data_IF_466650777094
#
_entry.id   IF_466650777094
#
_cell.length_a   1.000
_cell.length_b   1.000
_cell.length_c   1.000
_cell.angle_alpha   90.00
_cell.angle_beta   90.00
_cell.angle_gamma   90.00
#
_symmetry.space_group_name_H-M   'P 1'
#
loop_
_entity.id
_entity.type
_entity.pdbx_description
1 polymer ?
#
# COMPACT_ATOMS: atom_id res chain seq x y z
N UNK A 1 -8.75 -5.50 20.26
CA UNK A 1 -9.87 -4.80 20.13
C UNK A 1 -10.49 -5.45 18.31
N UNK A 2 -11.72 -5.49 18.00
CA UNK A 2 -11.84 -6.06 16.35
C UNK A 2 -12.62 -5.59 15.71
N UNK A 3 -12.77 -5.12 14.45
CA UNK A 3 -13.82 -4.55 13.35
C UNK A 3 -14.20 -5.15 12.08
N UNK A 4 -15.16 -4.94 11.82
CA UNK A 4 -15.85 -5.24 9.90
C UNK A 4 -16.33 -4.26 9.36
N UNK A 5 -16.19 -4.26 8.51
CA UNK A 5 -16.82 -2.76 7.72
C UNK A 5 -16.05 -3.27 6.40
N UNK A 6 -17.08 -2.40 5.56
CA UNK A 6 -17.02 -2.03 3.89
C UNK A 6 -16.20 -1.03 3.33
N UNK A 7 -15.49 -0.97 2.89
CA UNK A 7 -14.99 0.21 2.02
C UNK A 7 -14.54 0.81 0.46
N UNK A 8 -14.88 1.76 0.11
CA UNK A 8 -14.92 2.27 -1.35
C UNK A 8 -13.12 2.45 -1.44
N UNK A 9 -12.39 1.94 -2.10
CA UNK A 9 -10.91 2.33 -1.85
C UNK A 9 -10.48 1.82 -3.82
N UNK A 10 -9.04 2.70 -3.55
CA UNK A 10 -8.76 2.07 -4.76
C UNK A 10 -7.39 1.16 -4.87
N UNK A 11 -7.16 0.31 -3.63
CA UNK A 11 -6.46 -0.72 -3.60
C UNK A 11 -6.78 -1.62 -4.98
N UNK A 12 -5.42 -1.85 -5.76
CA UNK A 12 -5.12 -2.36 -6.92
C UNK A 12 -5.16 -1.66 -7.95
N UNK A 13 -4.79 -0.31 -7.75
CA UNK A 13 -4.98 0.59 -9.28
C UNK A 13 -5.95 0.87 -9.33
N UNK A 14 -7.18 0.14 -9.70
CA UNK A 14 -8.79 0.50 -10.00
C UNK A 14 -9.66 0.56 -9.38
N UNK A 15 -10.91 1.68 -8.85
CA UNK A 15 -11.93 1.65 -8.29
C UNK A 15 -12.72 0.47 -7.75
N UNK A 16 -12.39 -0.18 -5.79
CA UNK A 16 -12.56 -1.48 -5.87
C UNK A 16 -13.50 -1.23 -4.43
N UNK A 17 -14.55 -2.21 -3.98
CA UNK A 17 -15.29 -2.41 -3.27
C UNK A 17 -14.73 -3.28 -1.97
N UNK A 18 -14.13 -3.16 -0.89
CA UNK A 18 -13.93 -4.37 -0.64
C UNK A 18 -14.03 -4.67 0.89
N UNK A 19 -14.93 -5.85 1.35
CA UNK A 19 -14.58 -5.96 2.99
C UNK A 19 -13.30 -5.49 3.85
N UNK A 20 -13.08 -4.82 4.90
CA UNK A 20 -11.92 -4.78 5.86
C UNK A 20 -12.17 -5.24 7.22
N UNK A 21 -11.51 -5.76 7.42
CA UNK A 21 -11.34 -6.69 8.97
C UNK A 21 -9.98 -6.22 9.30
N UNK A 22 -10.46 -5.21 10.64
CA UNK A 22 -9.57 -4.81 11.12
C UNK A 22 -9.04 -5.77 12.43
N UNK A 23 -8.07 -6.20 12.93
CA UNK A 23 -7.95 -6.51 14.57
C UNK A 23 -6.58 -5.81 14.98
N UNK A 24 -6.86 -5.62 15.90
CA UNK A 24 -5.69 -5.05 16.97
C UNK A 24 -5.53 -5.75 18.19
N UNK A 25 -4.39 -6.61 18.45
CA UNK A 25 -3.85 -7.39 19.47
C UNK A 25 -2.46 -6.80 20.08
N UNK A 26 -2.94 -7.06 21.22
CA UNK A 26 -1.71 -6.69 22.12
C UNK A 26 -1.18 -7.94 23.13
N UNK A 27 -0.16 -8.60 23.24
CA UNK A 27 -0.24 -9.71 24.60
C UNK A 27 0.21 -9.34 25.65
N UNK A 28 -0.67 -10.35 26.22
CA UNK A 28 -0.82 -9.54 27.96
C UNK A 28 0.53 -9.51 28.29
N UNK A 29 1.61 -10.13 28.10
CA UNK A 29 3.05 -9.72 28.40
C UNK A 29 3.52 -8.77 27.79
N UNK A 30 2.93 -7.99 26.92
CA UNK A 30 3.40 -6.46 26.33
C UNK A 30 4.98 -6.95 25.33
N UNK A 31 5.05 -8.46 25.57
CA UNK A 31 6.27 -8.75 24.05
C UNK A 31 5.92 -8.91 22.80
N UNK A 32 4.76 -8.61 22.32
CA UNK A 32 3.94 -8.46 20.96
C UNK A 32 2.74 -7.65 20.90
N UNK A 33 2.76 -7.64 19.22
CA UNK A 33 0.84 -7.13 19.50
C UNK A 33 0.96 -7.73 17.85
N UNK A 34 -0.18 -7.40 17.69
CA UNK A 34 -0.39 -7.62 16.07
C UNK A 34 -1.41 -6.38 15.62
N UNK A 35 -1.06 -5.81 14.71
CA UNK A 35 -2.30 -4.69 13.86
C UNK A 35 -2.56 -5.20 12.37
N UNK A 36 -3.75 -5.66 12.07
CA UNK A 36 -4.13 -6.06 10.58
C UNK A 36 -5.37 -4.98 10.38
N UNK A 37 -5.52 -4.62 8.96
CA UNK A 37 -6.20 -4.12 8.40
C UNK A 37 -6.85 -5.28 6.55
N UNK A 38 -6.96 -5.91 6.40
CA UNK A 38 -7.26 -7.16 5.95
C UNK A 38 -8.24 -6.35 4.43
N UNK A 39 -7.94 -6.20 3.27
CA UNK A 39 -6.30 -6.78 2.59
C UNK A 39 -5.25 -5.81 2.48
N UNK A 40 -5.55 -4.85 3.21
CA UNK A 40 -4.65 -3.14 2.34
C UNK A 40 -3.42 -3.26 3.43
N UNK A 41 -3.07 -3.60 4.99
CA UNK A 41 -2.38 -4.00 5.77
C UNK A 41 -2.21 -4.72 6.80
N UNK A 42 -1.29 -5.48 6.97
CA UNK A 42 -0.52 -5.95 8.33
C UNK A 42 0.48 -5.60 8.61
N UNK A 43 0.68 -5.68 10.51
CA UNK A 43 1.78 -5.12 10.82
C UNK A 43 1.67 -6.14 12.19
N UNK A 44 2.96 -7.17 11.73
CA UNK A 44 3.42 -7.83 13.64
C UNK A 44 4.22 -6.67 14.19
N UNK A 45 4.23 -6.21 15.23
CA UNK A 45 5.37 -5.62 16.66
C UNK A 45 5.43 -6.03 17.63
N UNK A 46 6.87 -6.45 17.66
CA UNK A 46 7.55 -7.45 18.81
C UNK A 46 8.41 -5.95 19.32
N UNK A 47 8.43 -6.11 20.84
CA UNK A 47 9.01 -5.40 21.63
C UNK A 47 10.64 -6.20 22.65
N UNK A 48 11.13 -6.09 21.71
CA UNK A 48 12.97 -7.04 21.92
C UNK A 48 12.67 -6.19 23.44
N UNK A 49 13.09 -5.07 23.82
CA UNK A 49 13.21 -4.53 25.33
C UNK A 49 12.19 -3.18 25.32
N UNK A 50 12.48 -2.20 26.10
CA UNK A 50 11.63 -1.40 26.98
C UNK A 50 11.83 -0.21 25.59
N UNK A 51 13.18 -0.37 25.39
CA UNK A 51 13.87 0.64 24.06
C UNK A 51 14.14 0.29 22.88
N UNK A 52 13.46 -0.74 22.51
CA UNK A 52 13.98 -1.46 21.20
C UNK A 52 12.68 -2.36 20.54
N UNK A 53 12.15 -1.91 19.44
CA UNK A 53 10.67 -2.36 19.28
C UNK A 53 11.41 -2.73 17.95
N UNK A 54 10.24 -3.55 17.29
CA UNK A 54 10.91 -4.44 15.74
C UNK A 54 9.19 -4.30 15.28
N UNK A 55 9.22 -3.92 13.82
CA UNK A 55 7.69 -4.15 13.28
C UNK A 55 8.08 -4.49 11.96
N UNK A 56 7.48 -5.80 11.90
CA UNK A 56 7.25 -6.32 10.34
C UNK A 56 5.45 -6.64 9.51
N UNK A 57 5.48 -6.26 8.66
CA UNK A 57 4.47 -6.10 7.55
C UNK A 57 4.34 -5.84 6.59
N UNK A 58 3.24 -5.62 6.18
CA UNK A 58 3.18 -5.06 4.29
C UNK A 58 1.92 -4.72 4.56
N UNK A 59 2.07 -3.97 3.00
CA UNK A 59 0.97 -3.03 2.97
C UNK A 59 0.79 -2.94 1.66
N UNK A 60 -0.43 -2.74 1.03
CA UNK A 60 -0.97 -2.48 -0.15
C UNK A 60 -1.52 -1.08 -0.56
N UNK A 61 -0.60 -0.39 -1.58
CA UNK A 61 -1.29 1.07 -2.36
C UNK A 61 -1.66 0.82 -3.38
N UNK A 62 -2.63 1.53 -3.43
CA UNK A 62 -2.92 1.81 -4.86
C UNK A 62 -3.68 2.83 -5.33
N UNK A 63 -3.22 3.72 -6.05
CA UNK A 63 -3.34 5.15 -7.10
C UNK A 63 -3.19 5.37 -8.05
N UNK A 64 -4.05 6.24 -8.44
CA UNK A 64 -4.68 6.62 -9.60
C UNK A 64 -4.05 8.12 -10.01
N UNK A 65 -3.37 8.15 -10.92
CA UNK A 65 -3.07 9.52 -11.86
C UNK A 65 -4.25 10.14 -13.07
N UNK A 66 -4.56 11.12 -13.00
CA UNK A 66 -5.53 11.59 -14.23
C UNK A 66 -4.15 12.62 -15.10
N UNK A 67 -3.60 11.62 -16.24
CA UNK A 67 -3.03 12.50 -17.11
C UNK A 67 -4.28 12.99 -18.25
N UNK A 68 -4.53 14.49 -17.99
CA UNK A 68 -5.21 15.44 -18.58
C UNK A 68 -4.38 16.25 -19.95
N UNK A 69 -4.79 16.26 -21.38
CA UNK A 69 -3.95 16.67 -21.72
C UNK A 69 -4.79 17.97 -22.47
N UNK A 70 -4.28 19.39 -21.59
CA UNK A 70 -4.84 20.93 -21.69
C UNK A 70 -5.44 21.06 -22.71
N UNK A 71 -6.56 21.01 -23.51
CA UNK A 71 -6.61 21.66 -24.98
C UNK A 71 -6.87 20.88 -26.15
N UNK A 72 -6.91 19.54 -25.79
CA UNK A 72 -6.89 18.47 -27.30
C UNK A 72 -6.38 19.30 -28.52
N UNK A 73 -5.09 19.94 -28.55
CA UNK A 73 -5.17 20.58 -30.05
C UNK A 73 -4.80 19.83 -30.92
N UNK A 74 -4.87 19.24 -30.72
CA UNK A 74 -4.57 17.75 -32.05
C UNK A 74 -5.38 16.80 -32.34
N UNK A 75 -6.54 16.91 -31.49
CA UNK A 75 -7.67 15.78 -31.55
C UNK A 75 -7.25 14.58 -31.50
N UNK A 76 -6.72 14.36 -30.71
CA UNK A 76 -6.45 13.25 -30.44
C UNK A 76 -6.98 12.50 -29.60
N UNK A 77 -7.15 11.22 -29.93
CA UNK A 77 -8.28 10.34 -28.72
C UNK A 77 -7.78 9.79 -27.54
N UNK A 78 -6.79 9.96 -27.06
CA UNK A 78 -6.39 9.94 -25.84
C UNK A 78 -6.29 11.02 -24.56
N UNK A 79 -7.72 11.49 -24.83
CA UNK A 79 -7.57 12.87 -23.62
C UNK A 79 -8.16 12.09 -22.04
N UNK A 80 -8.58 11.06 -22.03
CA UNK A 80 -8.91 10.39 -20.60
C UNK A 80 -7.97 9.60 -20.04
N UNK A 81 -6.53 9.99 -19.96
CA UNK A 81 -5.57 8.66 -19.97
C UNK A 81 -5.60 8.85 -18.51
N UNK A 82 -5.32 7.58 -17.64
CA UNK A 82 -5.36 7.23 -15.99
C UNK A 82 -3.89 6.47 -16.02
N UNK A 83 -3.09 7.14 -15.16
CA UNK A 83 -2.27 5.91 -14.61
C UNK A 83 -2.44 5.57 -13.72
N UNK A 84 -2.70 4.33 -13.97
CA UNK A 84 -2.93 3.24 -12.27
C UNK A 84 -1.70 2.62 -11.62
N UNK A 85 -1.43 2.47 -10.53
CA UNK A 85 0.09 1.86 -9.58
C UNK A 85 -1.05 1.21 -8.49
N UNK A 86 -0.32 0.08 -8.57
CA UNK A 86 -0.56 -1.02 -7.50
C UNK A 86 0.46 -1.09 -6.96
N UNK A 87 0.56 -1.21 -6.23
CA UNK A 87 2.17 -1.59 -4.59
C UNK A 87 1.88 -2.22 -3.78
N UNK A 88 3.19 -3.52 -3.70
CA UNK A 88 2.60 -4.64 -2.09
C UNK A 88 4.12 -4.06 -1.79
N UNK A 89 3.86 -3.04 -0.59
CA UNK A 89 5.35 -2.65 0.54
C UNK A 89 5.08 -3.65 1.25
N UNK A 90 6.30 -4.46 1.50
CA UNK A 90 7.31 -5.35 2.49
C UNK A 90 8.39 -4.42 3.44
N UNK A 91 7.94 -3.88 4.67
CA UNK A 91 8.75 -3.52 5.14
C UNK A 91 9.11 -4.38 6.47
N UNK A 92 10.06 -3.76 6.64
CA UNK A 92 10.59 -3.95 8.04
C UNK A 92 11.06 -2.91 8.90
N UNK A 93 10.48 -2.63 10.56
CA UNK A 93 10.90 -1.33 10.70
C UNK A 93 11.96 -1.73 11.89
N UNK A 94 12.72 -0.94 12.29
CA UNK A 94 13.49 -1.30 13.62
C UNK A 94 13.62 0.45 14.76
N UNK A 95 12.74 0.46 15.88
CA UNK A 95 13.06 1.48 16.29
C UNK A 95 13.90 1.34 17.52
N UNK A 96 14.67 2.14 17.92
CA UNK A 96 15.74 2.69 19.56
C UNK A 96 15.59 4.02 19.91
N UNK A 97 14.91 3.79 21.35
CA UNK A 97 14.29 4.73 22.07
C UNK A 97 15.84 5.23 22.92
N UNK A 98 16.69 6.28 22.30
CA UNK A 98 17.88 7.19 23.14
C UNK A 98 17.35 7.46 24.48
N UNK A 99 16.20 8.06 24.89
CA UNK A 99 15.38 8.81 25.71
C UNK A 99 13.28 8.61 25.41
N UNK A 100 13.14 8.61 26.48
CA UNK A 100 11.30 8.18 26.40
C UNK A 100 11.15 9.42 24.81
N UNK A 101 11.67 10.19 24.82
CA UNK A 101 10.98 11.45 23.58
C UNK A 101 11.91 11.19 22.53
N UNK A 102 13.19 10.79 22.46
CA UNK A 102 13.88 10.63 21.14
C UNK A 102 14.08 9.28 20.64
N UNK A 103 13.36 9.08 19.80
CA UNK A 103 13.16 7.59 18.84
C UNK A 103 14.32 7.69 18.11
N UNK A 104 14.80 7.10 17.11
CA UNK A 104 15.44 6.59 16.13
C UNK A 104 14.67 5.48 15.47
N UNK A 105 14.23 5.36 13.95
CA UNK A 105 13.35 4.85 13.22
C UNK A 105 14.52 4.00 12.06
N UNK A 106 14.95 3.08 11.68
CA UNK A 106 15.45 2.55 10.28
C UNK A 106 14.52 1.60 9.99
N UNK A 107 14.50 1.76 8.52
CA UNK A 107 12.99 0.91 8.62
C UNK A 107 13.29 0.37 6.55
N UNK A 108 13.23 -1.11 6.60
CA UNK A 108 13.69 -1.62 5.41
C UNK A 108 12.47 -1.85 4.59
N UNK A 109 12.60 -1.82 3.56
CA UNK A 109 11.98 -2.64 2.89
C UNK A 109 11.71 -3.06 1.04
N UNK A 110 10.70 -3.52 0.63
CA UNK A 110 10.86 -4.17 -0.70
C UNK A 110 9.59 -3.78 -1.25
N UNK A 111 9.54 -2.71 -2.55
CA UNK A 111 8.56 -2.73 -3.16
C UNK A 111 8.09 -3.72 -4.45
N UNK A 112 7.09 -4.90 -4.44
CA UNK A 112 6.52 -5.35 -5.56
C UNK A 112 5.67 -4.32 -6.39
N UNK A 113 6.03 -4.12 -7.81
CA UNK A 113 4.55 -3.49 -8.20
C UNK A 113 3.78 -4.09 -8.67
N UNK A 114 2.78 -4.37 -8.78
CA UNK A 114 1.72 -5.48 -8.85
C UNK A 114 1.18 -4.93 -10.31
N UNK A 115 0.82 -3.74 -10.80
CA UNK A 115 0.38 -2.76 -11.41
C UNK A 115 1.14 -1.41 -11.86
N UNK A 116 1.27 -1.28 -13.28
CA UNK A 116 1.70 0.39 -13.45
C UNK A 116 1.51 0.52 -14.64
N UNK A 117 0.46 0.64 -15.20
CA UNK A 117 -0.65 0.43 -16.48
C UNK A 117 -1.45 1.56 -16.91
N UNK A 118 -1.14 1.96 -17.93
CA UNK A 118 -2.02 3.53 -18.04
C UNK A 118 -3.57 2.57 -18.77
N UNK A 119 -4.26 3.06 -17.97
CA UNK A 119 -5.89 2.81 -18.48
C UNK A 119 -6.81 4.58 -18.99
N UNK A 120 -8.06 3.89 -20.29
CA UNK A 120 -8.77 5.26 -19.58
C UNK A 120 -9.99 5.20 -19.02
N UNK A 121 -10.67 6.34 -18.45
CA UNK A 121 -11.47 6.33 -18.07
C UNK A 121 -11.66 5.48 -16.54
N UNK A 122 -12.19 6.19 -15.40
CA UNK A 122 -12.86 5.46 -14.01
C UNK A 122 -13.73 4.43 -13.94
N UNK A 123 -13.66 2.72 -13.83
CA UNK A 123 -14.17 2.01 -13.60
C UNK A 123 -13.84 0.42 -12.88
N UNK A 124 -14.69 0.16 -12.48
CA UNK A 124 -14.39 -0.89 -11.84
C UNK A 124 -13.88 -2.47 -12.01
N UNK A 125 -12.92 -2.55 -11.43
CA UNK A 125 -11.95 -4.22 -12.12
C UNK A 125 -11.99 -4.83 -11.28
N UNK A 126 -12.63 -5.97 -10.92
CA UNK A 126 -12.42 -6.63 -9.55
C UNK A 126 -10.91 -7.49 -9.48
N UNK A 127 -10.35 -8.05 -8.67
CA UNK A 127 -9.26 -8.62 -8.67
C UNK A 127 -9.98 -10.15 -9.33
N UNK A 128 -8.43 -10.36 -10.24
CA UNK A 128 -9.09 -11.57 -11.62
C UNK A 128 -9.49 -11.15 -12.48
N UNK A 129 -9.93 -9.53 -13.46
CA UNK A 129 -10.08 -9.43 -14.72
C UNK A 129 -9.06 -8.97 -15.84
N UNK A 130 -9.55 -9.82 -16.69
CA UNK A 130 -8.53 -9.81 -17.59
C UNK A 130 -8.90 -8.81 -18.78
N UNK A 131 -9.17 -7.96 -18.47
CA UNK A 131 -9.21 -6.67 -19.57
C UNK A 131 -7.84 -6.46 -19.94
N UNK A 132 -7.59 -5.70 -21.03
CA UNK A 132 -6.63 -5.63 -21.16
C UNK A 132 -5.95 -4.13 -20.84
N UNK A 133 -4.65 -3.38 -20.67
CA UNK A 133 -4.74 -2.25 -20.06
C UNK A 133 -4.07 -1.53 -21.94
N UNK A 134 -4.37 -0.10 -21.66
CA UNK A 134 -3.37 0.51 -22.77
C UNK A 134 -2.30 0.69 -22.73
N UNK A 135 -1.37 0.68 -21.63
CA UNK A 135 -0.18 0.62 -21.91
C UNK A 135 0.22 -0.39 -20.47
N UNK A 136 1.06 -1.23 -20.98
CA UNK A 136 1.78 -1.55 -20.14
C UNK A 136 2.87 -1.47 -19.57
N UNK A 137 3.34 -1.20 -18.19
CA UNK A 137 4.75 -1.02 -17.69
C UNK A 137 5.16 -2.01 -16.96
N UNK A 138 6.44 -1.85 -17.13
CA UNK A 138 7.87 -3.20 -16.99
C UNK A 138 8.43 -2.19 -15.44
N UNK A 139 7.82 -1.90 -14.28
CA UNK A 139 8.84 -0.70 -13.58
C UNK A 139 9.44 -2.36 -12.56
N UNK A 140 10.61 -2.35 -12.72
CA UNK A 140 10.91 -3.15 -11.30
C UNK A 140 10.66 -3.29 -10.27
N UNK A 141 10.97 -3.90 -9.47
CA UNK A 141 11.16 -3.59 -7.65
C UNK A 141 11.85 -3.19 -6.92
N UNK A 142 11.67 -1.92 -6.82
CA UNK A 142 13.10 -1.49 -6.34
C UNK A 142 12.95 -2.01 -4.41
N UNK A 143 14.21 -1.88 -3.39
CA UNK A 143 14.15 -2.53 -2.33
C UNK A 143 14.88 -0.90 -1.88
N UNK A 144 14.69 -0.37 -0.65
CA UNK A 144 14.12 0.71 -0.44
C UNK A 144 14.56 0.84 1.55
N UNK A 145 15.71 2.12 1.65
CA UNK A 145 15.95 2.04 3.27
C UNK A 145 15.18 3.90 3.58
N UNK A 146 15.23 3.63 4.61
CA UNK A 146 15.07 4.99 5.39
C UNK A 146 16.02 4.91 6.67
N UNK A 147 16.32 6.13 7.97
CA UNK A 147 16.84 6.41 9.08
C UNK A 147 16.00 7.33 8.97
#
# INVERSE_FOLDING_TARGET
MWGIGTTRTYLGGALNYLPVNYLMYTSENKKWGLEMVIPARFQYRRNINEKNLSLLGWEVEGNTYCINNDGNPYGLPYNDMELRRAELRVRATWEHAFTPQIWLSAQAGFRYNWSFDVDRGDFYRPFGDDTPFLAKTNLGNPAYFNL
#
